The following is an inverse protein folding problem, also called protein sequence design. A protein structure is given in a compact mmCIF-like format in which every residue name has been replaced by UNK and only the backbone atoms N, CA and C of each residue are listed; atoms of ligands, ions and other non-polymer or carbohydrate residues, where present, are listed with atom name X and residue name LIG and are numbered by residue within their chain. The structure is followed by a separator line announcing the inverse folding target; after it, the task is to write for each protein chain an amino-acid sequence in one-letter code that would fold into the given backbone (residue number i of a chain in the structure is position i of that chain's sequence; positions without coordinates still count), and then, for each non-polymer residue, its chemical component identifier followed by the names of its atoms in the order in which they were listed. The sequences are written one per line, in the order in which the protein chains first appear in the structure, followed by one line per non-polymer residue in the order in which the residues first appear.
data_IF_222689929171
#
_entry.id   IF_222689929171
#
_cell.length_a   1.000
_cell.length_b   1.000
_cell.length_c   1.000
_cell.angle_alpha   90.00
_cell.angle_beta   90.00
_cell.angle_gamma   90.00
#
_symmetry.space_group_name_H-M   'P 1'
#
loop_
_entity.id
_entity.type
_entity.pdbx_description
1 polymer ?
#
# COMPACT_ATOMS: atom_id res chain seq x y z
N UNK A 1 7.21 -7.04 5.31
CA UNK A 1 6.50 -7.04 6.48
C UNK A 1 7.38 -5.76 7.14
N UNK A 2 6.32 -4.44 7.27
CA UNK A 2 7.11 -3.16 7.87
C UNK A 2 5.86 -3.22 9.29
N UNK A 3 6.34 -3.24 10.32
CA UNK A 3 5.62 -2.38 11.93
C UNK A 3 4.80 -3.93 11.59
N UNK A 4 4.42 -4.90 11.52
CA UNK A 4 3.25 -5.32 11.44
C UNK A 4 2.26 -5.30 10.11
N UNK A 5 2.45 -4.54 9.17
CA UNK A 5 1.68 -4.31 7.75
C UNK A 5 3.03 -5.19 6.81
N UNK A 6 1.75 -6.10 6.76
CA UNK A 6 2.29 -7.00 5.23
C UNK A 6 2.04 -6.24 3.96
N UNK A 7 3.90 -6.05 3.07
CA UNK A 7 3.12 -5.25 2.04
C UNK A 7 3.44 -6.35 0.77
N UNK A 8 2.33 -6.11 -0.02
CA UNK A 8 2.82 -7.22 -1.15
C UNK A 8 2.30 -6.25 -2.15
N UNK A 9 3.35 -7.02 -3.76
CA UNK A 9 2.90 -6.25 -5.53
C UNK A 9 2.94 -7.28 -6.09
N UNK A 10 1.77 -7.46 -6.61
CA UNK A 10 1.35 -8.76 -7.53
C UNK A 10 1.98 -8.50 -9.24
N UNK A 11 2.24 -9.25 -9.13
CA UNK A 11 2.69 -9.22 -11.27
C UNK A 11 1.28 -9.29 -11.88
N UNK A 12 0.58 -8.45 -13.09
CA UNK A 12 0.16 -8.12 -13.95
C UNK A 12 -1.17 -7.31 -12.98
N UNK A 13 -1.59 -7.29 -11.86
CA UNK A 13 -2.91 -6.31 -11.28
C UNK A 13 -3.21 -4.93 -11.74
N UNK A 14 -2.23 -4.29 -12.75
CA UNK A 14 -2.38 -3.22 -13.40
C UNK A 14 -3.42 -3.28 -14.04
N UNK A 15 -4.61 -4.17 -14.08
CA UNK A 15 -5.85 -3.98 -15.01
C UNK A 15 -6.77 -3.54 -14.11
N UNK A 16 -6.48 -3.29 -12.62
CA UNK A 16 -7.96 -2.39 -11.48
C UNK A 16 -7.08 -1.17 -11.57
N UNK A 17 -5.77 -0.75 -11.43
CA UNK A 17 -5.79 0.97 -10.97
C UNK A 17 -4.47 1.38 -11.83
N UNK A 18 -4.44 0.73 -13.27
CA UNK A 18 -3.68 1.31 -14.20
C UNK A 18 -2.19 1.67 -14.01
N UNK A 19 -1.87 1.58 -12.50
CA UNK A 19 -0.78 2.60 -12.22
C UNK A 19 0.34 1.45 -11.31
N UNK A 20 1.22 1.95 -10.86
CA UNK A 20 2.11 1.01 -9.97
C UNK A 20 1.78 0.87 -8.83
N UNK A 21 1.45 0.15 -7.74
CA UNK A 21 0.76 -0.16 -6.79
C UNK A 21 1.52 -1.10 -6.06
N UNK A 22 1.05 -1.36 -4.22
CA UNK A 22 1.13 -2.27 -3.21
C UNK A 22 0.10 -2.53 -2.56
N UNK A 23 -0.34 -3.44 -2.36
CA UNK A 23 -1.24 -3.94 -1.23
C UNK A 23 -0.58 -4.42 0.17
N UNK A 24 -1.19 -3.01 1.39
CA UNK A 24 -0.56 -3.09 2.13
C UNK A 24 -2.22 -3.72 3.33
N UNK A 25 -1.35 -4.99 3.77
CA UNK A 25 -2.37 -5.51 4.68
C UNK A 25 -2.36 -5.61 6.45
N UNK A 26 -2.61 -5.21 6.80
CA UNK A 26 -3.06 -5.36 8.68
C UNK A 26 -3.96 -5.74 9.28
N UNK A 27 -3.58 -6.45 10.22
CA UNK A 27 -4.82 -6.97 10.76
C UNK A 27 -6.41 -7.43 10.28
N UNK A 28 -6.42 -7.61 8.97
CA UNK A 28 -7.63 -7.76 8.31
C UNK A 28 -8.11 -6.29 7.57
N UNK A 29 -7.44 -5.46 8.10
CA UNK A 29 -7.92 -3.98 7.43
C UNK A 29 -6.99 -4.29 5.58
N UNK A 30 -7.41 -4.08 4.83
CA UNK A 30 -6.40 -3.79 3.43
C UNK A 30 -6.55 -2.62 2.94
N UNK A 31 -5.23 -1.29 2.34
CA UNK A 31 -5.55 -0.78 1.52
C UNK A 31 -4.58 -0.46 0.35
N UNK A 32 -5.19 -0.33 -0.51
CA UNK A 32 -4.08 -0.22 -2.29
C UNK A 32 -3.51 0.89 -2.45
N UNK A 33 -2.04 1.13 -2.19
CA UNK A 33 -1.46 2.50 -2.24
C UNK A 33 -0.52 2.85 -3.99
N UNK A 34 -0.73 3.88 -4.37
CA UNK A 34 -0.24 4.00 -5.66
C UNK A 34 1.08 4.51 -5.13
N UNK A 35 2.67 3.63 -5.63
CA UNK A 35 3.73 3.64 -5.39
C UNK A 35 4.25 5.01 -5.68
N UNK A 36 3.76 5.67 -6.83
CA UNK A 36 3.82 7.20 -7.16
C UNK A 36 4.11 8.03 -6.45
N UNK A 37 3.34 8.36 -5.66
CA UNK A 37 2.88 9.84 -4.69
C UNK A 37 2.03 9.49 -3.37
N UNK A 38 2.05 7.53 -2.98
CA UNK A 38 1.39 7.09 -1.59
C UNK A 38 -0.05 7.42 -1.66
N UNK A 39 -0.55 7.93 -2.88
CA UNK A 39 -2.19 7.94 -2.50
C UNK A 39 -3.05 6.53 -2.40
N UNK A 40 -3.85 6.73 -1.66
CA UNK A 40 -4.99 5.26 -1.41
C UNK A 40 -5.53 4.85 -2.89
N UNK A 41 -5.50 4.51 -3.18
CA UNK A 41 -6.47 3.78 -4.71
C UNK A 41 -7.50 2.78 -4.14
N UNK A 42 -7.50 2.41 -3.68
CA UNK A 42 -8.97 1.20 -2.35
C UNK A 42 -8.25 1.21 -0.87
N UNK A 43 -9.55 0.98 -0.43
CA UNK A 43 -9.63 -0.03 1.31
C UNK A 43 -9.37 1.43 1.70
N UNK A 44 -8.55 0.74 3.09
CA UNK A 44 -8.42 2.06 4.48
C UNK A 44 -7.30 1.02 5.18
N UNK A 45 -6.57 1.56 5.85
CA UNK A 45 -5.99 1.59 7.33
C UNK A 45 -6.35 2.66 8.42
N UNK A 46 -6.71 2.08 9.48
CA UNK A 46 -5.93 3.18 10.19
C UNK A 46 -5.32 4.39 10.44
N UNK A 47 -5.25 5.73 10.75
CA UNK A 47 -4.38 6.72 10.36
C UNK A 47 -2.69 6.45 11.33
N UNK A 48 -2.15 5.95 11.83
CA UNK A 48 -1.58 5.76 12.06
C UNK A 48 -0.54 4.18 11.46
N UNK A 49 -1.12 3.33 10.73
CA UNK A 49 -0.57 2.77 9.46
C UNK A 49 -0.46 2.84 8.57
N UNK A 50 -1.74 3.83 7.88
CA UNK A 50 -1.26 4.84 6.63
C UNK A 50 -0.44 5.53 6.72
N UNK A 51 0.45 6.42 7.50
CA UNK A 51 1.37 7.21 7.29
C UNK A 51 2.56 6.08 7.71
N UNK A 52 2.58 4.73 8.01
CA UNK A 52 4.14 3.97 7.96
C UNK A 52 4.44 3.56 6.53
N UNK A 53 2.74 3.06 6.04
CA UNK A 53 3.03 2.79 4.64
C UNK A 53 3.25 3.66 3.35
N UNK A 54 3.14 4.94 3.95
CA UNK A 54 3.65 6.42 3.00
C UNK A 54 5.18 6.35 3.69
N UNK A 55 5.27 6.14 4.59
CA UNK A 55 7.06 6.14 4.85
C UNK A 55 7.95 5.07 4.06
N UNK A 56 7.24 3.77 4.07
CA UNK A 56 7.64 2.76 3.24
C UNK A 56 7.94 3.17 2.38
N UNK A 57 6.36 3.52 1.27
CA UNK A 57 6.89 3.29 0.00
C UNK A 57 8.06 4.71 -0.45
N UNK A 58 7.78 5.56 0.55
CA UNK A 58 9.10 6.74 0.20
C UNK A 58 10.62 6.44 0.60
N UNK A 59 10.74 5.02 1.68
CA UNK A 59 12.10 4.88 1.61
C UNK A 59 12.37 3.48 0.63
N UNK A 60 11.56 3.23 -0.54
CA UNK A 60 11.85 1.89 -1.49
C UNK A 60 11.19 2.76 -2.90
N UNK A 61 11.33 4.01 -2.60
CA UNK A 61 11.22 4.18 -4.17
C UNK A 61 12.28 3.86 -4.94
#
# INVERSE_FOLDING_TARGET
MFYGILIRMFFRDAERHHVPHIHADYQGAVAVYSVLDGTVLAGELPPNKHKLVVAWIEIHR
#
